data_IF_292593362265
#
_entry.id   IF_292593362265
#
_cell.length_a   1.000
_cell.length_b   1.000
_cell.length_c   1.000
_cell.angle_alpha   90.00
_cell.angle_beta   90.00
_cell.angle_gamma   90.00
#
_symmetry.space_group_name_H-M   'P 1'
#
loop_
_entity.id
_entity.type
_entity.pdbx_description
1 polymer ?
#
# COMPACT_ATOMS: atom_id res chain seq x y z
N UNK A 1 -15.73 46.68 -3.61
CA UNK A 1 -15.37 45.92 -3.60
C UNK A 1 -14.14 45.63 -4.67
N UNK A 2 -12.72 45.43 -4.55
CA UNK A 2 -11.52 45.59 -5.73
C UNK A 2 -11.88 43.78 -6.07
N UNK A 3 -12.34 43.84 -6.93
CA UNK A 3 -11.84 41.95 -8.04
C UNK A 3 -10.34 42.20 -8.13
N UNK A 4 -10.45 41.12 -7.66
CA UNK A 4 -8.81 40.25 -7.71
C UNK A 4 -8.79 39.47 -8.87
N UNK A 5 -8.62 40.15 -10.37
CA UNK A 5 -8.60 39.26 -11.35
C UNK A 5 -7.00 38.01 -11.65
N UNK A 6 -7.05 37.23 -11.42
CA UNK A 6 -5.77 36.36 -10.61
C UNK A 6 -5.24 36.44 -12.48
N UNK A 7 -4.11 36.74 -12.72
CA UNK A 7 -2.76 36.74 -13.67
C UNK A 7 -3.34 35.19 -13.87
N UNK A 8 -3.13 35.25 -15.57
CA UNK A 8 -3.12 33.47 -15.68
C UNK A 8 -1.50 32.59 -15.35
N UNK A 9 -0.42 33.50 -15.13
CA UNK A 9 0.36 33.22 -14.54
C UNK A 9 -0.14 32.52 -13.15
N UNK A 10 -0.42 33.42 -12.45
CA UNK A 10 -0.80 32.95 -10.63
C UNK A 10 -2.13 31.90 -10.38
N UNK A 11 -2.95 31.49 -11.62
CA UNK A 11 -3.74 30.19 -11.70
C UNK A 11 -2.87 29.41 -11.94
N UNK A 12 -2.11 29.73 -12.89
CA UNK A 12 -0.95 28.08 -13.06
C UNK A 12 -0.06 27.80 -12.23
N UNK A 13 0.39 28.63 -11.16
CA UNK A 13 1.47 28.42 -10.20
C UNK A 13 0.08 27.51 -8.92
N UNK A 14 -0.72 28.13 -9.14
CA UNK A 14 -1.71 27.62 -7.86
C UNK A 14 -2.42 26.07 -8.20
N UNK A 15 -2.44 25.82 -9.71
CA UNK A 15 -2.30 24.65 -9.98
C UNK A 15 -1.53 23.50 -9.99
N UNK A 16 -0.14 23.43 -10.57
CA UNK A 16 0.92 23.50 -10.26
C UNK A 16 1.35 22.91 -8.25
N UNK A 17 1.26 23.99 -7.49
CA UNK A 17 0.75 23.29 -6.27
C UNK A 17 0.32 22.62 -5.77
N UNK A 18 -1.19 22.72 -6.23
CA UNK A 18 -1.65 21.62 -5.53
C UNK A 18 -1.27 20.39 -6.18
N UNK A 19 -1.51 19.94 -7.55
CA UNK A 19 -0.84 18.61 -8.16
C UNK A 19 0.39 17.81 -7.46
N UNK A 20 1.15 18.83 -6.91
CA UNK A 20 2.75 18.60 -6.06
C UNK A 20 2.09 18.17 -4.25
N UNK A 21 0.87 18.47 -4.23
CA UNK A 21 0.70 18.03 -2.56
C UNK A 21 -0.18 17.10 -2.66
N UNK A 22 -0.75 16.23 -3.71
CA UNK A 22 -1.15 15.26 -3.70
C UNK A 22 -0.33 13.87 -4.25
N UNK A 23 1.16 14.73 -5.00
CA UNK A 23 1.80 13.17 -5.36
C UNK A 23 2.64 12.20 -4.15
N UNK A 24 2.18 13.04 -2.92
CA UNK A 24 3.38 12.16 -1.89
C UNK A 24 2.34 11.62 -1.29
N UNK A 25 1.00 11.22 -1.34
CA UNK A 25 0.15 10.34 -0.85
C UNK A 25 -0.06 9.03 -1.10
N UNK A 26 0.98 8.64 -2.11
CA UNK A 26 0.90 7.42 -2.33
C UNK A 26 1.97 6.76 -0.70
N UNK A 27 0.56 5.67 -0.02
CA UNK A 27 1.09 5.17 0.98
C UNK A 27 1.97 3.89 0.20
N UNK A 28 3.07 3.72 0.82
CA UNK A 28 3.75 2.86 0.46
C UNK A 28 3.34 2.21 1.34
N UNK A 29 3.14 0.63 1.46
CA UNK A 29 2.46 -0.52 1.62
C UNK A 29 4.19 -0.86 1.93
N UNK A 30 4.87 -0.72 3.09
CA UNK A 30 6.22 -0.92 3.57
C UNK A 30 6.14 -2.20 3.42
N UNK A 31 6.01 -3.44 2.35
CA UNK A 31 6.31 -4.73 2.40
C UNK A 31 8.11 -4.28 3.22
N UNK A 32 8.02 -4.71 4.63
CA UNK A 32 9.48 -4.16 5.49
C UNK A 32 9.61 -5.92 5.24
N UNK A 33 10.33 -6.13 4.05
CA UNK A 33 11.21 -6.97 4.06
C UNK A 33 12.47 -7.46 4.58
N UNK A 34 12.55 -6.74 5.67
CA UNK A 34 13.72 -7.07 6.20
C UNK A 34 13.37 -8.27 7.01
N UNK A 35 13.47 -9.29 6.20
CA UNK A 35 14.20 -11.04 6.66
C UNK A 35 14.91 -11.20 5.99
N UNK A 36 16.09 -10.79 6.00
CA UNK A 36 17.27 -11.72 6.13
C UNK A 36 17.04 -13.08 6.41
N UNK A 37 17.88 -13.78 4.86
CA UNK A 37 17.91 -15.25 5.15
C UNK A 37 17.93 -15.91 6.46
N UNK A 38 16.83 -16.73 6.47
CA UNK A 38 16.60 -17.56 7.23
C UNK A 38 16.00 -18.88 6.87
N UNK A 39 16.43 -20.08 5.92
CA UNK A 39 15.44 -20.74 6.12
C UNK A 39 14.34 -21.21 5.39
N UNK A 40 13.85 -21.45 4.66
CA UNK A 40 12.52 -21.61 3.84
C UNK A 40 11.50 -22.20 4.93
N UNK A 41 10.97 -21.04 5.57
CA UNK A 41 10.03 -21.18 6.51
C UNK A 41 8.56 -21.31 5.98
N UNK A 42 7.94 -22.36 5.98
CA UNK A 42 6.66 -22.70 5.82
C UNK A 42 5.93 -21.55 6.17
N UNK A 43 5.09 -20.57 4.94
CA UNK A 43 4.25 -19.55 4.71
C UNK A 43 3.44 -19.90 6.28
N UNK A 44 2.64 -19.37 7.05
CA UNK A 44 1.86 -19.41 8.30
C UNK A 44 0.72 -19.40 7.85
N UNK A 45 -0.15 -20.40 8.16
CA UNK A 45 -1.54 -21.13 8.12
C UNK A 45 -2.37 -19.60 7.43
N UNK A 46 -2.11 -18.85 8.05
CA UNK A 46 -2.96 -17.58 8.05
C UNK A 46 -2.60 -16.55 6.61
N UNK A 47 -1.51 -16.81 6.25
CA UNK A 47 -0.68 -16.63 5.04
C UNK A 47 -1.05 -16.82 4.02
N UNK A 48 -0.72 -18.13 3.90
CA UNK A 48 -1.51 -19.10 2.56
C UNK A 48 -2.58 -19.13 2.41
N UNK A 49 -3.67 -19.20 3.74
CA UNK A 49 -5.51 -18.99 3.58
C UNK A 49 -5.62 -17.49 2.97
N UNK A 50 -4.69 -16.39 3.12
CA UNK A 50 -4.66 -15.29 2.08
C UNK A 50 -4.57 -15.30 0.73
N UNK A 51 -3.44 -15.62 0.67
CA UNK A 51 -3.03 -15.96 -0.84
C UNK A 51 -3.46 -17.12 -1.32
N UNK A 52 -4.38 -17.88 -0.93
CA UNK A 52 -5.33 -18.96 -1.94
C UNK A 52 -6.56 -18.46 -1.97
N UNK A 53 -7.15 -17.77 -1.01
CA UNK A 53 -8.74 -17.05 -1.19
C UNK A 53 -9.31 -17.67 -0.11
N UNK A 54 -9.12 -18.87 0.81
CA UNK A 54 -9.68 -20.08 0.99
C UNK A 54 -10.42 -18.69 2.09
N UNK A 55 -11.76 -19.86 3.02
CA UNK A 55 -12.52 -19.54 3.92
C UNK A 55 -11.63 -19.56 5.22
N UNK A 56 -10.90 -20.71 5.24
CA UNK A 56 -10.49 -21.44 6.58
C UNK A 56 -8.80 -21.67 5.99
N UNK A 57 -8.01 -21.83 7.70
CA UNK A 57 -6.84 -22.01 7.47
C UNK A 57 -6.42 -23.21 7.83
N UNK A 58 -7.53 -24.30 7.92
CA UNK A 58 -7.23 -25.59 8.31
C UNK A 58 -6.43 -26.54 7.79
N UNK A 59 -6.71 -26.18 6.60
CA UNK A 59 -6.02 -27.10 5.48
C UNK A 59 -4.03 -27.00 5.22
N UNK A 60 -4.07 -25.91 5.68
CA UNK A 60 -2.56 -24.81 5.69
C UNK A 60 -1.71 -25.76 7.53
N UNK A 61 -2.31 -25.83 8.22
CA UNK A 61 -2.12 -26.08 9.64
C UNK A 61 -1.63 -27.12 9.67
N UNK A 62 -0.34 -27.68 10.31
CA UNK A 62 0.23 -28.82 10.74
C UNK A 62 -0.12 -29.88 11.46
N UNK A 63 -0.13 -31.07 10.90
CA UNK A 63 -0.82 -32.06 11.40
C UNK A 63 -2.55 -32.76 10.56
N UNK A 64 -3.01 -31.44 10.01
CA UNK A 64 -4.41 -31.78 9.06
C UNK A 64 -4.49 -32.38 8.30
N UNK A 65 -3.50 -32.58 7.50
CA UNK A 65 -3.36 -33.52 6.58
C UNK A 65 -2.61 -34.84 6.68
N UNK A 66 -4.00 -35.78 7.40
CA UNK A 66 -3.54 -37.37 7.92
C UNK A 66 -4.21 -37.92 6.82
#
# INVERSE_FOLDING_TARGET
MKKIQPSRFTTIILIAVFAISLSNCAVRVGTNSNRTYYKTKRIPPGQAKKMNGDRSAKRYAPGQNK
#
